data_IF_365144976764
#
_entry.id   IF_365144976764
#
_cell.length_a   1.000
_cell.length_b   1.000
_cell.length_c   1.000
_cell.angle_alpha   90.00
_cell.angle_beta   90.00
_cell.angle_gamma   90.00
#
_symmetry.space_group_name_H-M   'P 1'
#
loop_
_entity.id
_entity.type
_entity.pdbx_description
1 polymer ?
#
# COMPACT_ATOMS: atom_id res chain seq x y z
N UNK A 1 3.99 11.49 -0.05
CA UNK A 1 4.21 10.56 0.70
C UNK A 1 5.23 9.25 0.22
N UNK A 2 6.18 8.99 0.53
CA UNK A 2 7.53 8.83 0.20
C UNK A 2 7.87 7.55 0.37
N UNK A 3 7.32 6.78 1.49
CA UNK A 3 6.99 5.61 2.44
C UNK A 3 6.51 4.60 1.30
N UNK A 4 5.50 5.11 0.92
CA UNK A 4 3.76 4.07 0.60
C UNK A 4 3.96 4.85 -0.83
N UNK A 5 4.62 5.46 -1.66
CA UNK A 5 5.05 5.76 -2.97
C UNK A 5 3.79 5.24 -4.16
N UNK A 6 3.68 3.79 -4.37
CA UNK A 6 3.42 2.96 -5.04
C UNK A 6 2.20 2.77 -4.30
N UNK A 7 1.57 2.84 -3.24
CA UNK A 7 0.10 2.45 -2.55
C UNK A 7 -0.97 4.02 -3.03
N UNK A 8 -0.09 5.08 -3.00
CA UNK A 8 -0.74 6.48 -3.19
C UNK A 8 -1.08 6.94 -4.80
N UNK A 9 0.04 6.04 -5.58
CA UNK A 9 -0.23 6.22 -6.63
C UNK A 9 -1.18 5.70 -7.56
N UNK A 10 -1.36 3.97 -6.88
CA UNK A 10 -2.77 2.83 -6.91
C UNK A 10 -4.03 3.90 -6.89
N UNK A 11 -3.52 4.71 -5.20
CA UNK A 11 -4.92 5.07 -4.95
C UNK A 11 -5.59 6.16 -6.12
N UNK A 12 -4.50 7.09 -6.30
CA UNK A 12 -4.85 8.32 -7.28
C UNK A 12 -5.56 7.24 -8.34
N UNK A 13 -4.76 6.38 -8.93
CA UNK A 13 -5.69 5.82 -10.40
C UNK A 13 -6.63 5.14 -10.82
N UNK A 14 -7.14 5.08 -9.15
CA UNK A 14 -8.36 4.01 -9.00
C UNK A 14 -9.37 5.40 -8.32
N UNK A 15 -9.23 6.26 -8.53
CA UNK A 15 -10.07 7.70 -8.06
C UNK A 15 -10.55 7.28 -6.55
N UNK A 16 -9.78 6.63 -5.85
CA UNK A 16 -9.77 6.24 -4.03
C UNK A 16 -8.89 7.14 -3.69
N UNK A 17 -8.33 8.63 -4.18
CA UNK A 17 -8.20 9.54 -3.17
C UNK A 17 -7.91 10.54 -3.93
N UNK A 18 -7.86 11.97 -2.95
CA UNK A 18 -7.79 13.14 -3.45
C UNK A 18 -6.45 13.76 -2.93
N UNK A 19 -5.54 14.03 -3.72
CA UNK A 19 -3.92 14.83 -3.63
C UNK A 19 -4.29 16.08 -3.52
N UNK A 20 -4.19 17.07 -1.95
CA UNK A 20 -3.83 17.70 -1.68
C UNK A 20 -2.70 18.38 -2.71
N UNK A 21 -2.40 19.70 -3.03
CA UNK A 21 -1.44 19.65 -3.45
C UNK A 21 -0.41 21.13 -2.51
N UNK A 22 -0.83 21.86 -1.96
CA UNK A 22 -0.55 22.36 -1.12
C UNK A 22 -1.62 22.73 0.55
N UNK A 23 -0.79 23.50 1.86
CA UNK A 23 -1.46 23.17 2.66
C UNK A 23 -2.61 24.00 2.21
N UNK A 24 -2.40 25.57 1.42
CA UNK A 24 -3.44 25.98 1.52
C UNK A 24 -4.86 25.94 0.79
N UNK A 25 -4.69 24.74 0.07
CA UNK A 25 -5.74 24.00 -0.90
C UNK A 25 -6.42 22.97 -0.08
N UNK A 26 -5.73 22.78 1.10
CA UNK A 26 -6.63 21.39 2.32
C UNK A 26 -8.20 21.94 2.69
N UNK A 27 -8.55 22.94 3.19
CA UNK A 27 -9.72 23.31 3.81
C UNK A 27 -10.58 23.63 2.66
N UNK A 28 -10.59 24.09 1.35
CA UNK A 28 -11.26 24.35 0.66
C UNK A 28 -11.77 22.53 -0.37
N UNK A 29 -10.76 21.38 -0.47
CA UNK A 29 -10.85 20.24 -0.81
C UNK A 29 -11.26 19.40 0.14
N UNK A 30 -11.04 19.74 1.16
CA UNK A 30 -11.85 18.55 2.43
C UNK A 30 -13.30 19.62 2.76
N UNK A 31 -13.70 20.59 2.62
CA UNK A 31 -15.08 21.57 2.34
C UNK A 31 -16.10 20.68 1.56
N UNK A 32 -14.91 20.67 -0.14
CA UNK A 32 -16.03 20.17 -1.53
C UNK A 32 -15.76 18.71 -1.34
N UNK A 33 -15.44 18.35 -0.33
CA UNK A 33 -15.59 16.76 -0.11
C UNK A 33 -16.40 15.94 0.88
N UNK A 34 -16.51 16.74 2.72
CA UNK A 34 -17.48 16.75 3.16
C UNK A 34 -19.19 17.37 3.08
N UNK A 35 -19.16 18.52 1.75
CA UNK A 35 -20.19 18.60 1.74
C UNK A 35 -20.75 18.16 0.58
N UNK A 36 -20.37 17.42 -0.50
CA UNK A 36 -20.53 16.69 -1.42
C UNK A 36 -21.08 14.93 -1.25
N UNK A 37 -22.31 14.26 -0.65
CA UNK A 37 -22.61 12.89 -0.18
C UNK A 37 -22.48 11.85 -1.36
N UNK A 38 -22.47 12.49 -2.65
CA UNK A 38 -22.18 11.10 -3.76
C UNK A 38 -20.66 11.30 -3.93
N UNK A 39 -19.96 12.06 -3.94
CA UNK A 39 -18.56 12.39 -4.23
C UNK A 39 -17.82 11.42 -3.22
N UNK A 40 -17.95 11.84 -1.27
CA UNK A 40 -17.65 10.78 -0.43
C UNK A 40 -18.04 9.43 -0.71
N UNK A 41 -19.14 8.95 -1.11
CA UNK A 41 -19.34 7.44 -1.33
C UNK A 41 -19.19 7.16 -2.81
N UNK A 42 -18.80 7.72 -3.72
CA UNK A 42 -17.81 7.42 -4.76
C UNK A 42 -16.88 6.88 -4.47
N UNK A 43 -15.94 7.88 -3.79
CA UNK A 43 -13.90 7.93 -2.85
C UNK A 43 -14.18 6.97 -2.37
N UNK A 44 -14.88 6.56 -1.39
CA UNK A 44 -14.86 5.73 -0.10
C UNK A 44 -15.19 4.23 -1.16
N UNK A 45 -16.38 4.04 -1.78
CA UNK A 45 -16.56 3.00 -2.74
C UNK A 45 -15.45 2.18 -3.33
N UNK A 46 -14.85 3.26 -4.28
CA UNK A 46 -13.32 3.17 -4.74
C UNK A 46 -12.21 2.47 -3.77
N UNK A 47 -11.65 3.57 -2.82
CA UNK A 47 -11.30 3.35 -2.11
C UNK A 47 -11.03 1.69 -1.16
N UNK A 48 -12.79 1.51 -0.81
CA UNK A 48 -12.64 0.16 -0.56
C UNK A 48 -12.28 -1.51 -1.21
N UNK A 49 -12.97 -1.15 -2.65
CA UNK A 49 -12.82 -1.95 -3.87
C UNK A 49 -11.08 -2.30 -3.62
N UNK A 50 -10.52 -1.07 -4.28
CA UNK A 50 -9.08 -1.50 -4.02
C UNK A 50 -8.25 -2.16 -2.64
N UNK A 51 -8.78 -1.78 -1.40
CA UNK A 51 -8.15 -2.78 -0.80
C UNK A 51 -8.71 -3.83 -0.83
N UNK A 52 -9.92 -4.03 -0.54
CA UNK A 52 -10.57 -5.86 -1.53
C UNK A 52 -9.93 -6.63 -2.23
N UNK A 53 -9.81 -5.59 -3.25
CA UNK A 53 -8.79 -6.93 -4.33
C UNK A 53 -7.84 -7.33 -4.34
N UNK A 54 -6.72 -6.57 -2.95
CA UNK A 54 -5.99 -6.92 -2.16
C UNK A 54 -5.57 -7.31 -1.33
N UNK A 55 -6.81 -7.76 -0.80
CA UNK A 55 -6.93 -8.41 0.46
C UNK A 55 -6.11 -9.89 0.41
N UNK A 56 -5.60 -10.31 1.49
CA UNK A 56 -4.91 -11.65 1.71
C UNK A 56 -3.40 -11.40 0.69
N UNK A 57 -2.86 -10.41 0.00
CA UNK A 57 -1.93 -10.71 -0.56
C UNK A 57 -0.62 -10.52 0.21
N UNK A 58 -1.03 -10.27 1.77
CA UNK A 58 0.57 -10.80 2.90
C UNK A 58 0.13 -12.28 2.73
N UNK A 59 -0.57 -13.13 2.88
CA UNK A 59 -0.66 -14.98 3.03
C UNK A 59 -0.72 -15.24 1.92
N UNK A 60 -0.60 -14.63 0.87
CA UNK A 60 -0.21 -15.23 -0.53
C UNK A 60 1.01 -14.99 -1.37
N UNK A 61 1.64 -13.66 -0.40
CA UNK A 61 3.05 -13.22 -0.62
C UNK A 61 4.30 -14.30 0.63
N UNK A 62 3.83 -14.61 1.60
CA UNK A 62 4.13 -15.46 2.16
C UNK A 62 4.47 -16.89 1.91
N UNK A 63 3.13 -17.40 1.48
CA UNK A 63 3.41 -19.20 1.01
C UNK A 63 3.89 -18.96 -0.04
N UNK A 64 4.51 -18.35 -0.96
CA UNK A 64 5.24 -18.27 -1.91
C UNK A 64 6.64 -18.16 -1.76
N UNK A 65 6.98 -17.13 -0.74
CA UNK A 65 8.51 -17.37 0.33
C UNK A 65 8.47 -18.37 0.66
N UNK A 66 7.69 -19.13 0.99
CA UNK A 66 8.27 -20.62 2.01
C UNK A 66 7.83 -21.43 1.03
N UNK A 67 7.38 -21.45 -0.12
CA UNK A 67 8.18 -22.38 -1.00
C UNK A 67 9.31 -22.24 -1.83
N UNK A 68 10.23 -20.94 -1.53
CA UNK A 68 11.01 -20.51 -2.10
C UNK A 68 11.88 -20.35 -1.10
N UNK A 69 11.88 -20.95 0.24
CA UNK A 69 12.36 -20.96 1.67
C UNK A 69 13.42 -22.40 1.45
N UNK A 70 14.89 -22.50 1.85
CA UNK A 70 14.90 -23.80 1.74
C UNK A 70 14.16 -24.90 3.12
N UNK A 71 13.50 -26.03 3.06
CA UNK A 71 13.13 -26.72 4.10
C UNK A 71 14.02 -26.56 5.30
N UNK A 72 13.21 -26.27 6.64
CA UNK A 72 13.90 -26.24 8.07
C UNK A 72 14.83 -27.79 7.82
N UNK A 73 15.98 -27.18 8.40
CA UNK A 73 16.79 -28.62 8.67
C UNK A 73 18.02 -29.01 7.38
N UNK A 74 17.21 -28.24 6.21
CA UNK A 74 18.52 -27.98 5.31
C UNK A 74 19.63 -27.11 5.39
N UNK A 75 21.01 -27.84 5.90
CA UNK A 75 21.78 -26.77 6.08
C UNK A 75 22.09 -25.28 5.72
N UNK A 76 21.69 -24.41 5.45
CA UNK A 76 21.95 -23.07 5.04
C UNK A 76 23.40 -23.10 5.51
N UNK A 77 24.49 -22.91 4.93
CA UNK A 77 25.73 -22.49 4.82
C UNK A 77 26.05 -20.93 5.29
N UNK A 78 25.50 -20.18 6.31
CA UNK A 78 25.72 -18.51 6.85
C UNK A 78 27.35 -18.92 6.79
N UNK A 79 27.86 -18.19 5.77
CA UNK A 79 29.26 -18.00 5.75
C UNK A 79 29.64 -16.87 6.63
N UNK A 80 30.18 -16.83 8.05
CA UNK A 80 30.07 -15.43 8.31
C UNK A 80 30.98 -14.32 7.42
N UNK A 81 30.96 -13.59 7.82
CA UNK A 81 31.79 -12.29 6.73
C UNK A 81 32.78 -12.53 7.27
N UNK A 82 33.79 -12.61 6.93
CA UNK A 82 34.68 -12.00 7.45
C UNK A 82 35.19 -10.77 7.76
N UNK A 83 35.52 -10.36 8.76
CA UNK A 83 35.91 -9.15 9.69
C UNK A 83 37.38 -9.02 9.09
N UNK A 84 37.54 -8.25 7.81
CA UNK A 84 39.19 -7.86 8.07
C UNK A 84 39.71 -6.55 8.96
N UNK A 85 40.20 -6.83 9.53
CA UNK A 85 40.89 -5.73 10.04
C UNK A 85 42.04 -5.42 9.62
#
# INVERSE_FOLDING_TARGET
MQNFKEIADAFRSNDAAVQVPSERELDATLLALVTDPVRRARLGAAARALVEANRGAKTKTLAVIGDLLPLPGSGAVVRPFRLVH
#
